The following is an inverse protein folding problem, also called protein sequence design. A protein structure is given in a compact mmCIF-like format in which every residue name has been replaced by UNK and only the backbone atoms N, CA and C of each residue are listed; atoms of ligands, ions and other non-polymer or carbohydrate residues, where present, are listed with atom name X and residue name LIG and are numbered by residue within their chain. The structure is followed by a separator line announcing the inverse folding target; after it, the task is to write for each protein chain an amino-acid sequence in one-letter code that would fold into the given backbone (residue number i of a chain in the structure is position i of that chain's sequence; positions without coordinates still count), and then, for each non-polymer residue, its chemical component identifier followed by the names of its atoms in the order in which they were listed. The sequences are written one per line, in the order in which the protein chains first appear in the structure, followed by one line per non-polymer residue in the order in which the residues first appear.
data_IF_948147234446
#
_entry.id   IF_948147234446
#
_cell.length_a   1.000
_cell.length_b   1.000
_cell.length_c   1.000
_cell.angle_alpha   90.00
_cell.angle_beta   90.00
_cell.angle_gamma   90.00
#
_symmetry.space_group_name_H-M   'P 1'
#
loop_
_entity.id
_entity.type
_entity.pdbx_description
1 polymer ?
#
# COMPACT_ATOMS: atom_id res chain seq x y z
N UNK A 1 -14.03 14.03 2.99
CA UNK A 1 -12.71 13.25 2.07
C UNK A 1 -12.82 12.10 2.34
N UNK A 2 -12.58 11.38 1.27
CA UNK A 2 -12.20 10.06 1.32
C UNK A 2 -10.55 9.91 1.84
N UNK A 3 -10.20 9.32 2.95
CA UNK A 3 -8.51 9.13 2.64
C UNK A 3 -8.45 7.77 3.04
N UNK A 4 -7.53 6.82 1.96
CA UNK A 4 -7.20 5.63 1.79
C UNK A 4 -5.49 5.41 2.61
N UNK A 5 -5.52 4.63 3.55
CA UNK A 5 -4.33 4.35 4.29
C UNK A 5 -3.51 3.25 2.95
N UNK A 6 -2.45 3.30 2.83
CA UNK A 6 -2.03 2.97 1.42
C UNK A 6 -0.49 2.23 2.29
N UNK A 7 0.08 0.73 2.08
CA UNK A 7 1.59 0.54 2.63
C UNK A 7 2.52 0.78 1.21
N UNK A 8 3.55 1.54 0.94
CA UNK A 8 4.57 0.98 0.14
C UNK A 8 5.59 0.45 0.61
N UNK A 9 5.77 -0.79 0.14
CA UNK A 9 7.15 -1.63 -0.03
C UNK A 9 8.02 -0.88 -1.02
N UNK A 10 9.57 -0.75 -0.28
CA UNK A 10 10.63 -0.16 -1.32
C UNK A 10 11.39 -1.39 -1.43
N UNK A 11 11.75 -2.28 -2.30
CA UNK A 11 13.04 -2.85 -2.16
C UNK A 11 14.66 -2.35 -2.01
N UNK A 12 14.59 -1.40 -0.96
CA UNK A 12 16.32 -0.57 -1.24
C UNK A 12 15.96 0.43 -0.40
N UNK A 13 16.49 1.49 -0.87
CA UNK A 13 16.74 2.81 -0.30
C UNK A 13 15.39 3.60 -0.69
N UNK A 14 14.93 3.92 0.54
CA UNK A 14 13.60 4.21 1.13
C UNK A 14 13.26 6.02 0.97
N UNK A 15 14.64 6.72 1.25
CA UNK A 15 14.73 8.34 0.24
C UNK A 15 14.15 8.72 -0.21
N UNK A 16 14.50 7.98 -1.79
CA UNK A 16 13.91 9.02 -3.11
C UNK A 16 12.72 8.87 -2.99
N UNK A 17 11.97 7.85 -2.42
CA UNK A 17 10.56 7.52 -2.57
C UNK A 17 10.30 8.53 -1.50
N UNK A 18 10.55 8.75 -0.79
CA UNK A 18 9.83 9.71 0.51
C UNK A 18 9.85 11.25 -0.45
N UNK A 19 10.83 11.21 -1.02
CA UNK A 19 10.84 12.62 -1.62
C UNK A 19 10.07 12.98 -2.65
N UNK A 20 10.14 11.97 -3.45
CA UNK A 20 9.35 11.99 -4.58
C UNK A 20 7.51 11.97 -4.25
N UNK A 21 7.09 11.14 -3.04
CA UNK A 21 6.23 11.59 -2.38
C UNK A 21 5.81 12.45 -2.32
N UNK A 22 6.42 13.42 -1.48
CA UNK A 22 6.34 15.01 -1.10
C UNK A 22 5.96 16.06 -2.48
N UNK A 23 6.26 15.61 -3.71
CA UNK A 23 5.82 16.31 -4.69
C UNK A 23 3.78 16.22 -4.73
N UNK A 24 3.73 15.34 -4.53
CA UNK A 24 2.06 14.86 -4.48
C UNK A 24 0.86 15.51 -3.05
N UNK A 25 0.60 16.59 -3.15
CA UNK A 25 -0.06 17.56 -2.63
C UNK A 25 -1.26 16.38 -1.01
N UNK A 26 -1.43 15.79 -1.97
CA UNK A 26 -2.45 14.64 -1.80
C UNK A 26 -2.10 13.34 -0.90
N UNK A 27 -0.73 13.28 -0.84
CA UNK A 27 -0.45 12.64 -0.16
C UNK A 27 0.34 12.85 1.15
N UNK A 28 0.00 11.88 2.24
CA UNK A 28 0.98 12.29 3.59
C UNK A 28 1.59 10.98 4.13
N UNK A 29 2.67 10.87 4.22
CA UNK A 29 3.45 10.15 4.85
C UNK A 29 3.32 10.00 6.58
N UNK A 30 2.65 8.93 7.08
CA UNK A 30 2.51 8.59 8.55
C UNK A 30 3.50 7.79 9.37
N UNK A 31 3.62 7.21 8.74
CA UNK A 31 4.71 5.95 9.68
C UNK A 31 5.91 5.20 8.39
N UNK A 32 7.14 5.49 9.00
CA UNK A 32 8.50 5.02 8.60
C UNK A 32 8.75 3.71 9.50
N UNK A 33 8.65 2.55 8.52
CA UNK A 33 9.63 1.30 9.13
C UNK A 33 10.77 0.86 7.95
N UNK A 34 11.37 0.09 8.78
CA UNK A 34 12.72 -0.74 7.85
C UNK A 34 12.49 -1.43 6.46
N UNK A 35 10.67 -1.35 6.26
CA UNK A 35 10.58 -2.52 5.17
C UNK A 35 9.15 -1.94 4.37
N UNK A 36 8.71 -0.65 4.87
CA UNK A 36 7.69 0.08 4.51
C UNK A 36 7.38 1.50 4.62
N UNK A 37 6.67 1.81 4.27
CA UNK A 37 6.13 3.31 4.16
C UNK A 37 4.13 3.14 4.33
N UNK A 38 4.00 3.89 5.16
CA UNK A 38 2.68 4.28 5.75
C UNK A 38 2.59 5.42 4.92
N UNK A 39 1.48 5.35 4.12
CA UNK A 39 0.91 6.71 3.00
C UNK A 39 -0.76 6.55 3.55
N UNK A 40 -1.10 8.30 3.66
CA UNK A 40 -2.74 8.36 3.06
C UNK A 40 -2.54 9.53 1.78
N UNK A 41 -3.59 8.93 1.48
CA UNK A 41 -3.58 9.17 0.11
C UNK A 41 -4.81 9.92 0.32
N UNK A 42 -5.47 10.97 -0.08
CA UNK A 42 -7.15 11.88 -0.42
C UNK A 42 -7.22 12.11 -1.70
N UNK A 43 -8.91 12.11 -1.89
CA UNK A 43 -9.70 12.09 -2.68
C UNK A 43 -9.61 10.52 -3.30
N UNK A 44 -10.49 10.91 -4.61
CA UNK A 44 -10.98 9.64 -5.42
C UNK A 44 -9.99 8.60 -6.19
N UNK A 45 -8.86 9.26 -6.53
CA UNK A 45 -8.13 8.77 -7.60
C UNK A 45 -6.68 8.23 -6.81
N UNK A 46 -6.92 7.57 -6.19
CA UNK A 46 -5.73 7.26 -5.17
C UNK A 46 -4.85 5.63 -6.19
N UNK A 47 -5.34 4.93 -6.94
CA UNK A 47 -4.75 4.23 -8.19
C UNK A 47 -3.68 5.03 -9.35
N UNK A 48 -4.45 6.34 -9.39
CA UNK A 48 -3.89 7.27 -10.67
C UNK A 48 -3.11 8.19 -10.14
N UNK A 49 -3.12 8.46 -8.48
CA UNK A 49 -1.56 8.97 -8.12
C UNK A 49 -0.90 8.21 -7.98
N UNK A 50 -1.17 6.85 -7.75
CA UNK A 50 -0.20 5.75 -7.38
C UNK A 50 0.46 5.55 -8.39
N UNK A 51 -0.11 5.22 -9.34
CA UNK A 51 0.08 4.49 -11.03
C UNK A 51 1.41 6.22 -11.69
N UNK A 52 1.61 7.43 -11.65
CA UNK A 52 1.89 8.69 -11.42
C UNK A 52 2.88 8.37 -10.97
N UNK A 53 3.07 8.61 -9.46
CA UNK A 53 3.90 8.52 -8.32
C UNK A 53 4.85 7.10 -9.10
N UNK A 54 4.55 6.28 -9.12
CA UNK A 54 5.54 4.54 -10.12
C UNK A 54 6.46 5.10 -11.24
N UNK A 55 5.35 6.23 -12.17
CA UNK A 55 5.76 6.66 -13.73
C UNK A 55 7.10 7.67 -13.19
N UNK A 56 6.49 8.33 -12.29
CA UNK A 56 7.87 9.57 -11.87
C UNK A 56 9.32 8.50 -11.25
N UNK A 57 9.02 7.44 -10.13
CA UNK A 57 9.55 6.90 -9.54
C UNK A 57 10.77 5.91 -10.66
N UNK A 58 10.75 5.66 -11.76
CA UNK A 58 11.02 4.92 -12.72
C UNK A 58 11.83 5.75 -14.05
N UNK A 59 10.78 7.07 -13.88
CA UNK A 59 11.42 8.21 -15.07
C UNK A 59 13.10 8.78 -14.21
N UNK A 60 13.16 8.85 -12.74
CA UNK A 60 14.04 9.39 -12.39
C UNK A 60 14.91 8.53 -11.74
N UNK A 61 14.88 7.16 -12.40
CA UNK A 61 15.52 6.03 -12.04
C UNK A 61 15.62 6.12 -10.40
N UNK A 62 14.90 5.96 -9.36
CA UNK A 62 14.70 5.68 -8.35
C UNK A 62 14.15 4.33 -8.33
N UNK A 63 13.48 3.36 -6.99
CA UNK A 63 13.35 2.18 -6.95
C UNK A 63 11.96 1.90 -7.24
N UNK A 64 11.91 1.09 -7.72
CA UNK A 64 10.45 0.43 -8.26
C UNK A 64 9.51 -0.39 -6.61
N UNK A 65 8.28 0.44 -6.56
CA UNK A 65 8.27 0.07 -5.06
C UNK A 65 6.36 -0.89 -5.32
N UNK A 66 5.89 -1.44 -4.22
CA UNK A 66 4.84 -2.41 -3.82
C UNK A 66 4.02 -1.50 -3.41
N UNK A 67 2.83 -1.31 -3.63
CA UNK A 67 1.84 -0.88 -2.46
C UNK A 67 0.69 -1.32 -2.74
N UNK A 68 0.37 -1.53 -1.69
CA UNK A 68 -0.98 -1.91 -1.03
C UNK A 68 -2.00 -0.95 -0.30
N UNK A 69 -3.15 -0.83 -1.19
CA UNK A 69 -4.28 -0.09 -1.00
C UNK A 69 -5.18 -0.89 -0.01
N UNK A 70 -5.47 -0.52 1.36
CA UNK A 70 -6.01 -0.34 1.76
C UNK A 70 -7.15 -0.63 2.45
N UNK A 71 -8.34 -1.22 1.76
CA UNK A 71 -10.25 -0.73 2.13
C UNK A 71 -10.20 0.19 3.09
N UNK A 72 -11.49 1.02 3.01
CA UNK A 72 -12.05 1.71 4.27
C UNK A 72 -12.25 0.92 5.59
N UNK A 73 -11.84 1.38 6.88
CA UNK A 73 -12.38 1.06 7.98
C UNK A 73 -11.93 -0.58 8.28
N UNK A 74 -10.29 -1.07 8.09
CA UNK A 74 -10.02 -2.01 8.30
C UNK A 74 -8.70 -1.78 8.99
N UNK A 75 -8.48 -1.91 10.07
CA UNK A 75 -6.51 -1.98 10.37
C UNK A 75 -6.28 -3.40 9.57
N UNK A 76 -5.00 -3.58 9.04
CA UNK A 76 -4.34 -4.67 8.32
C UNK A 76 -3.05 -4.38 8.40
N UNK A 77 -3.07 -6.40 8.74
CA UNK A 77 -1.25 -6.15 9.77
C UNK A 77 -0.01 -6.44 8.95
N UNK A 78 -0.35 -5.43 7.90
CA UNK A 78 1.09 -5.24 7.30
C UNK A 78 2.19 -6.29 7.05
N UNK A 79 2.65 -5.82 8.34
CA UNK A 79 4.03 -6.51 8.87
C UNK A 79 4.19 -7.87 8.44
N UNK A 80 2.94 -8.88 8.88
CA UNK A 80 2.85 -10.25 9.00
C UNK A 80 2.72 -10.76 7.72
N UNK A 81 1.83 -9.89 6.57
CA UNK A 81 1.86 -9.85 5.18
C UNK A 81 3.62 -9.77 4.59
N UNK A 82 3.96 -8.63 4.76
CA UNK A 82 5.17 -8.59 3.80
C UNK A 82 6.70 -10.02 4.72
N UNK A 83 6.32 -10.17 5.85
CA UNK A 83 7.04 -11.47 5.90
C UNK A 83 6.65 -12.98 5.48
N UNK A 84 5.53 -12.88 4.82
CA UNK A 84 5.10 -14.17 4.50
C UNK A 84 5.26 -14.07 2.62
N UNK A 85 5.25 -12.85 2.40
CA UNK A 85 5.45 -12.91 1.06
C UNK A 85 7.09 -13.18 0.28
N UNK A 86 7.48 -13.75 -0.19
CA UNK A 86 8.59 -14.85 -0.40
C UNK A 86 9.06 -13.65 -1.82
N UNK A 87 8.60 -13.23 -2.39
CA UNK A 87 9.10 -12.74 -3.46
C UNK A 87 7.97 -11.29 -3.44
N UNK A 88 8.13 -10.23 -3.88
CA UNK A 88 7.51 -9.39 -3.89
C UNK A 88 7.29 -8.56 -5.35
N UNK A 89 6.55 -8.54 -6.33
CA UNK A 89 6.72 -7.83 -7.56
C UNK A 89 6.55 -6.50 -7.39
N UNK A 90 6.85 -5.45 -7.95
CA UNK A 90 6.35 -3.88 -7.92
C UNK A 90 5.41 -3.94 -8.56
N UNK A 91 4.03 -3.76 -7.77
CA UNK A 91 3.04 -3.10 -8.65
C UNK A 91 2.18 -2.63 -7.41
N UNK A 92 1.03 -2.58 -7.71
CA UNK A 92 -0.61 -1.72 -7.00
C UNK A 92 -1.53 -3.06 -7.24
N UNK A 93 -1.64 -3.54 -6.02
CA UNK A 93 -1.95 -4.57 -4.91
C UNK A 93 -3.13 -3.50 -4.36
N UNK A 94 -4.46 -4.18 -4.68
CA UNK A 94 -5.33 -3.75 -3.79
C UNK A 94 -6.56 -5.12 -2.46
N UNK A 95 -6.11 -4.52 -1.32
CA UNK A 95 -5.96 -5.84 -0.25
C UNK A 95 -7.69 -6.17 -0.31
N UNK A 96 -8.73 -5.66 -0.74
CA UNK A 96 -9.97 -5.87 -0.46
C UNK A 96 -10.35 -7.41 -0.40
N UNK A 97 -9.71 -8.28 -1.86
CA UNK A 97 -9.50 -9.24 -2.00
C UNK A 97 -9.36 -10.43 -0.90
N UNK A 98 -8.25 -10.14 -0.45
CA UNK A 98 -7.43 -10.88 0.75
C UNK A 98 -8.44 -11.08 2.31
N UNK A 99 -9.00 -10.15 2.42
CA UNK A 99 -9.85 -10.07 3.20
C UNK A 99 -11.01 -10.94 3.14
N UNK A 100 -11.54 -10.74 2.22
CA UNK A 100 -13.09 -11.64 2.02
C UNK A 100 -12.85 -13.30 2.03
N UNK A 101 -11.68 -13.44 2.57
CA UNK A 101 -11.46 -14.98 2.43
C UNK A 101 -10.99 -15.48 3.69
N UNK A 102 -11.06 -15.00 5.09
CA UNK A 102 -10.70 -15.03 5.88
C UNK A 102 -12.24 -14.89 6.77
N UNK A 103 -13.31 -14.20 6.27
CA UNK A 103 -14.68 -13.71 6.59
C UNK A 103 -15.65 -15.27 6.40
N UNK A 104 -15.34 -15.90 4.66
CA UNK A 104 -16.24 -16.93 4.02
C UNK A 104 -15.51 -18.66 5.07
N UNK A 105 -14.98 -18.39 5.66
CA UNK A 105 -14.56 -19.47 6.43
C UNK A 105 -14.48 -19.33 7.93
N UNK A 106 -14.86 -18.37 8.55
CA UNK A 106 -15.85 -17.93 9.74
C UNK A 106 -17.47 -18.14 9.65
N UNK A 107 -17.59 -18.36 8.39
CA UNK A 107 -19.65 -18.10 8.44
C UNK A 107 -20.19 -19.11 8.09
N UNK A 108 -18.72 -20.64 8.14
CA UNK A 108 -19.11 -21.82 8.12
C UNK A 108 -18.94 -22.51 9.31
N UNK A 109 -18.68 -21.92 10.80
CA UNK A 109 -18.75 -22.38 12.27
C UNK A 109 -19.89 -22.13 12.92
N UNK A 110 -20.68 -21.35 12.38
CA UNK A 110 -22.17 -21.25 12.87
C UNK A 110 -23.27 -21.74 12.01
N UNK A 111 -23.42 -23.40 11.83
CA UNK A 111 -24.98 -23.49 12.25
C UNK A 111 -25.06 -24.80 13.05
N UNK A 112 -25.53 -24.23 14.10
CA UNK A 112 -26.70 -24.98 14.97
C UNK A 112 -27.64 -25.24 14.40
#
# INVERSE_FOLDING_TARGET
MRNRKIYLYVRGEEKGIIDLLSVFTEVTVKKYSNHYLEIIVEGMKVKDILLNAREFSLGELYQDFTAFIVPFEFDFPIEEILNLLPILTPQIYTIEKLIRNRYKNFSRSFSY
#
